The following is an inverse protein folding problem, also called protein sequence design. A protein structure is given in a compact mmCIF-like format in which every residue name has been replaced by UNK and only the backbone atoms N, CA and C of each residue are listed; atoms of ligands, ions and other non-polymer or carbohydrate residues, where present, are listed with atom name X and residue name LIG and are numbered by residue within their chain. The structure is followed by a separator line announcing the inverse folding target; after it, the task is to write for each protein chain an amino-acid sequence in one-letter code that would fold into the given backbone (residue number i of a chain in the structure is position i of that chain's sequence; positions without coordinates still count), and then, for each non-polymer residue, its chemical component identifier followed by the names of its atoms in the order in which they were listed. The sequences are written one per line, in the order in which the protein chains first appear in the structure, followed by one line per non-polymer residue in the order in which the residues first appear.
data_IF_938951679857
#
_entry.id   IF_938951679857
#
_cell.length_a   1.000
_cell.length_b   1.000
_cell.length_c   1.000
_cell.angle_alpha   90.00
_cell.angle_beta   90.00
_cell.angle_gamma   90.00
#
_symmetry.space_group_name_H-M   'P 1'
#
loop_
_entity.id
_entity.type
_entity.pdbx_description
1 polymer ?
#
# COMPACT_ATOMS: atom_id res chain seq x y z
N UNK A 1 -18.90 -10.16 6.04
CA UNK A 1 -17.16 -9.68 5.34
C UNK A 1 -17.24 -8.70 4.51
N UNK A 2 -16.25 -8.04 5.15
CA UNK A 2 -16.28 -6.34 4.36
C UNK A 2 -15.77 -6.63 3.30
N UNK A 3 -15.59 -6.61 2.53
CA UNK A 3 -14.89 -6.36 1.20
C UNK A 3 -14.13 -4.86 0.54
N UNK A 4 -13.64 -4.41 0.90
CA UNK A 4 -12.77 -2.82 0.45
C UNK A 4 -12.21 -3.13 -0.81
N UNK A 5 -13.60 -2.41 -1.46
CA UNK A 5 -13.41 -2.37 -3.16
C UNK A 5 -13.09 -0.84 -2.98
N UNK A 6 -11.23 -0.73 -3.84
CA UNK A 6 -10.72 0.02 -3.94
C UNK A 6 -10.34 0.63 -5.39
N UNK A 7 -10.77 1.56 -6.11
CA UNK A 7 -10.15 2.13 -7.41
C UNK A 7 -9.06 2.02 -7.45
N UNK A 8 -8.12 2.26 -8.16
CA UNK A 8 -6.75 2.23 -7.93
C UNK A 8 -6.37 4.13 -9.04
N UNK A 9 -7.07 5.26 -8.66
CA UNK A 9 -6.89 6.57 -8.58
C UNK A 9 -5.52 6.79 -9.44
N UNK A 10 -4.96 6.34 -10.39
CA UNK A 10 -3.79 6.83 -10.75
C UNK A 10 -3.92 7.05 -12.21
N UNK A 11 -4.07 9.04 -12.18
CA UNK A 11 -4.51 9.57 -13.54
C UNK A 11 -3.66 9.29 -14.83
N UNK A 12 -2.42 8.01 -14.80
CA UNK A 12 -1.57 7.30 -15.65
C UNK A 12 -2.19 6.26 -16.14
N UNK A 13 -3.15 5.91 -17.20
CA UNK A 13 -4.09 4.77 -17.90
C UNK A 13 -3.52 3.48 -17.73
N UNK A 14 -1.91 3.78 -18.26
CA UNK A 14 -0.87 2.27 -18.41
C UNK A 14 -0.34 2.26 -17.31
N UNK A 15 -0.35 2.68 -15.70
CA UNK A 15 0.22 2.13 -14.29
C UNK A 15 -0.48 0.81 -13.73
N UNK A 16 -1.25 0.66 -13.95
CA UNK A 16 -2.66 -0.59 -13.25
C UNK A 16 -2.78 -1.59 -14.09
N UNK A 17 -1.38 -2.36 -14.96
CA UNK A 17 -1.70 -3.22 -16.09
C UNK A 17 -1.89 -4.55 -15.25
N UNK A 18 -1.61 -4.70 -14.26
CA UNK A 18 -2.20 -5.53 -13.65
C UNK A 18 -3.65 -5.39 -12.84
N UNK A 19 -5.10 -5.42 -12.77
CA UNK A 19 -6.17 -5.47 -12.48
C UNK A 19 -5.82 -5.01 -11.06
N UNK A 20 -6.69 -4.13 -10.31
CA UNK A 20 -6.98 -4.25 -9.20
C UNK A 20 -7.54 -5.22 -8.00
N UNK A 21 -6.65 -5.52 -7.36
CA UNK A 21 -7.23 -7.04 -6.79
C UNK A 21 -8.17 -6.64 -5.65
N UNK A 22 -9.14 -7.56 -5.37
CA UNK A 22 -10.14 -7.37 -4.42
C UNK A 22 -9.26 -7.67 -2.61
N UNK A 23 -8.72 -7.01 -1.94
CA UNK A 23 -8.33 -7.57 -0.62
C UNK A 23 -9.52 -7.75 0.50
N UNK A 24 -9.37 -8.61 1.65
CA UNK A 24 -9.98 -8.96 2.18
C UNK A 24 -10.01 -7.77 3.67
N UNK A 25 -9.05 -7.32 3.69
CA UNK A 25 -9.10 -6.56 4.40
C UNK A 25 -7.60 -5.39 3.85
N UNK A 26 -7.61 -4.04 4.76
CA UNK A 26 -7.06 -2.90 3.82
C UNK A 26 -5.61 -3.10 4.63
N UNK A 27 -4.55 -3.13 3.74
CA UNK A 27 -3.33 -3.28 4.19
C UNK A 27 -2.55 -2.41 4.76
N UNK A 28 -3.30 -1.49 4.70
CA UNK A 28 -2.88 -0.01 5.83
C UNK A 28 -3.02 -0.48 7.63
N UNK A 29 -4.12 -1.34 7.77
CA UNK A 29 -4.82 -1.88 9.13
C UNK A 29 -3.67 -2.96 9.19
N UNK A 30 -2.85 -3.30 8.49
CA UNK A 30 -2.18 -4.88 8.96
C UNK A 30 -0.40 -4.29 8.25
N UNK A 31 -0.62 -3.00 8.28
CA UNK A 31 1.21 -2.66 8.28
C UNK A 31 1.52 -1.33 9.29
N UNK A 32 2.04 -1.28 9.79
CA UNK A 32 3.23 -0.42 10.54
C UNK A 32 4.73 0.04 10.03
N UNK A 33 4.73 1.25 10.15
CA UNK A 33 6.35 1.34 10.06
C UNK A 33 6.83 1.88 11.35
N UNK A 34 7.85 1.69 12.09
CA UNK A 34 8.18 1.32 13.26
C UNK A 34 9.32 2.66 13.07
N UNK A 35 9.82 2.50 12.35
CA UNK A 35 11.08 3.37 11.45
C UNK A 35 10.50 5.08 11.45
N UNK A 36 9.31 5.32 10.98
CA UNK A 36 8.54 6.44 10.92
C UNK A 36 6.99 6.13 11.54
N UNK A 37 6.80 6.43 12.83
CA UNK A 37 5.76 6.43 13.44
C UNK A 37 4.50 7.68 13.24
N UNK A 38 5.17 8.94 12.65
CA UNK A 38 4.14 9.76 11.94
C UNK A 38 4.21 9.68 10.56
N UNK A 39 4.23 8.62 9.72
CA UNK A 39 3.94 8.13 8.25
C UNK A 39 2.59 8.01 8.19
N UNK A 40 2.03 8.88 7.19
CA UNK A 40 0.50 8.20 6.84
C UNK A 40 0.75 7.13 6.03
N UNK A 41 0.21 6.25 6.33
CA UNK A 41 0.09 5.08 5.29
C UNK A 41 -1.13 5.31 4.26
N UNK A 42 -1.07 4.57 2.86
CA UNK A 42 -1.74 4.75 1.78
C UNK A 42 -1.70 2.91 1.12
N UNK A 43 -3.01 2.83 1.15
CA UNK A 43 -3.20 1.51 0.78
C UNK A 43 -3.16 1.82 -1.05
N UNK A 44 -2.09 0.20 -1.36
CA UNK A 44 -1.87 0.77 -2.77
C UNK A 44 -2.30 -0.92 -3.24
N UNK A 45 -3.58 -0.77 -4.17
CA UNK A 45 -3.96 -1.89 -4.43
C UNK A 45 -3.96 -2.64 -6.09
N UNK A 46 -2.66 -1.42 -6.71
CA UNK A 46 -2.31 -1.84 -8.03
C UNK A 46 -1.19 -3.26 -7.71
N UNK A 47 -1.69 -4.37 -9.04
CA UNK A 47 -0.65 -5.27 -8.75
C UNK A 47 -0.92 -6.49 -7.32
N UNK A 48 -2.06 -6.26 -6.51
CA UNK A 48 -1.56 -6.32 -5.29
C UNK A 48 -2.20 -5.89 -3.82
N UNK A 49 -2.05 -6.11 -2.45
CA UNK A 49 -2.69 -5.86 -1.65
C UNK A 49 -1.67 -4.98 -1.00
N UNK A 50 -0.93 -3.62 -1.55
CA UNK A 50 0.26 -3.22 -0.91
C UNK A 50 -0.23 -1.64 0.10
N UNK A 51 0.89 -1.93 0.79
CA UNK A 51 0.84 -0.28 1.73
C UNK A 51 2.25 0.49 1.94
N UNK A 52 1.78 1.43 1.39
CA UNK A 52 3.19 2.65 1.12
C UNK A 52 2.62 3.64 2.12
N UNK A 53 3.82 4.09 2.48
CA UNK A 53 4.15 5.35 3.45
C UNK A 53 4.70 6.21 3.62
N UNK A 54 4.11 7.34 3.93
CA UNK A 54 4.43 8.59 3.07
C UNK A 54 4.41 9.66 4.46
N UNK A 55 5.87 10.63 4.37
CA UNK A 55 6.18 11.29 5.67
C UNK A 55 6.08 12.51 5.17
N UNK A 56 6.11 13.84 5.29
CA UNK A 56 6.26 15.20 4.84
C UNK A 56 6.21 15.51 3.39
N UNK A 57 5.08 14.13 2.44
CA UNK A 57 4.87 14.18 1.60
C UNK A 57 5.60 13.07 0.62
N UNK A 58 6.51 12.66 1.25
CA UNK A 58 8.07 11.40 0.53
C UNK A 58 7.48 10.17 0.48
N UNK A 59 7.52 9.20 -0.28
CA UNK A 59 7.45 7.91 0.54
C UNK A 59 8.20 7.31 1.05
N UNK A 60 8.38 6.73 2.20
CA UNK A 60 9.29 6.27 3.29
C UNK A 60 9.52 4.56 3.25
N UNK A 61 10.54 4.20 2.84
CA UNK A 61 10.22 2.25 2.96
C UNK A 61 10.48 2.47 4.59
N UNK A 62 9.50 1.68 5.28
CA UNK A 62 9.36 0.72 6.04
C UNK A 62 9.88 -0.37 6.10
N UNK A 63 10.65 -1.37 4.91
CA UNK A 63 10.93 -2.22 5.35
C UNK A 63 12.15 -2.07 5.81
N UNK A 64 12.71 -2.56 7.04
CA UNK A 64 13.96 -3.20 7.47
C UNK A 64 14.08 -4.43 6.26
N UNK A 65 15.11 -4.52 4.99
CA UNK A 65 15.07 -5.70 4.51
C UNK A 65 15.23 -6.75 5.29
N UNK A 66 14.32 -7.91 6.03
CA UNK A 66 14.39 -9.02 6.17
C UNK A 66 14.55 -9.96 4.58
N UNK A 67 15.76 -10.36 4.39
CA UNK A 67 16.10 -11.34 3.34
C UNK A 67 14.93 -12.48 3.42
N UNK A 68 14.08 -12.72 2.41
CA UNK A 68 13.72 -14.04 2.72
C UNK A 68 14.72 -14.85 2.51
N UNK A 69 15.25 -15.52 3.51
CA UNK A 69 15.79 -16.95 3.37
C UNK A 69 15.07 -18.21 3.12
#
# INVERSE_FOLDING_TARGET
MIIVSVNCSNNNKDTCLEKSVQCFIDPCLLSECPNFPTAVCRANYCGGCNSEFFQAGQVVDCHATLPIV
#
